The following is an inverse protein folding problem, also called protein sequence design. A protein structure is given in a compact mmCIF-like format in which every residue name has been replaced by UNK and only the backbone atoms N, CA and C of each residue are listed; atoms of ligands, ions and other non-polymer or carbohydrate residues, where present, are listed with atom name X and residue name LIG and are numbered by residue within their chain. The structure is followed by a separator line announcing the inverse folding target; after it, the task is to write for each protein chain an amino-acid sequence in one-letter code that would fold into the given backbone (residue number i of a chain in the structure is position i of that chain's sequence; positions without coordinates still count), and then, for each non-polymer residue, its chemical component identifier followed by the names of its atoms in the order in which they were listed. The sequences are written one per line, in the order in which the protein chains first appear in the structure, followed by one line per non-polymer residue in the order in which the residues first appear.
data_IF_730987079253
#
_entry.id   IF_730987079253
#
_cell.length_a   1.000
_cell.length_b   1.000
_cell.length_c   1.000
_cell.angle_alpha   90.00
_cell.angle_beta   90.00
_cell.angle_gamma   90.00
#
_symmetry.space_group_name_H-M   'P 1'
#
loop_
_entity.id
_entity.type
_entity.pdbx_description
1 polymer ?
#
# COMPACT_ATOMS: atom_id res chain seq x y z
N UNK A 1 38.80 -79.57 -22.17
CA UNK A 1 39.33 -78.49 -21.38
C UNK A 1 38.89 -76.91 -21.30
N UNK A 2 37.78 -76.93 -20.03
CA UNK A 2 37.16 -76.07 -19.87
C UNK A 2 37.23 -74.95 -19.05
N UNK A 3 36.68 -73.81 -19.56
CA UNK A 3 36.89 -72.19 -18.74
C UNK A 3 35.59 -71.69 -18.67
N UNK A 4 34.76 -71.84 -17.58
CA UNK A 4 33.57 -70.87 -17.20
C UNK A 4 33.94 -69.94 -16.69
N UNK A 5 33.52 -68.60 -17.79
CA UNK A 5 33.43 -67.43 -17.14
C UNK A 5 31.97 -66.91 -16.08
N UNK A 6 32.49 -66.45 -15.21
CA UNK A 6 31.00 -66.02 -14.59
C UNK A 6 31.66 -64.73 -14.57
N UNK A 7 30.41 -64.21 -15.22
CA UNK A 7 30.22 -62.62 -15.04
C UNK A 7 29.05 -62.29 -14.01
N UNK A 8 30.05 -61.81 -13.31
CA UNK A 8 29.44 -60.86 -11.63
C UNK A 8 28.69 -59.75 -12.49
N UNK A 9 27.63 -59.84 -12.21
CA UNK A 9 26.51 -58.79 -12.57
C UNK A 9 26.26 -57.61 -11.34
N UNK A 10 27.08 -57.11 -11.27
CA UNK A 10 26.89 -55.72 -9.77
C UNK A 10 25.58 -55.13 -10.21
N UNK A 11 24.67 -55.13 -8.77
CA UNK A 11 23.36 -54.73 -9.34
C UNK A 11 23.60 -52.93 -8.51
N UNK A 12 23.75 -51.96 -9.21
CA UNK A 12 24.06 -50.91 -8.68
C UNK A 12 22.93 -50.30 -8.07
N UNK A 13 22.58 -50.39 -6.71
CA UNK A 13 21.51 -49.66 -5.93
C UNK A 13 21.19 -47.91 -6.26
N UNK A 14 20.48 -47.24 -7.43
CA UNK A 14 20.44 -45.92 -6.79
C UNK A 14 19.27 -45.71 -6.33
N UNK A 15 19.86 -45.23 -4.74
CA UNK A 15 18.90 -44.34 -3.68
C UNK A 15 19.15 -43.09 -4.23
N UNK A 16 17.84 -43.16 -4.55
CA UNK A 16 16.67 -41.73 -4.61
C UNK A 16 16.87 -41.02 -3.33
N UNK A 17 17.59 -40.33 -2.99
CA UNK A 17 17.05 -38.98 -2.05
C UNK A 17 16.07 -38.20 -2.14
N UNK A 18 14.39 -38.19 -1.97
CA UNK A 18 13.46 -37.93 -2.00
C UNK A 18 13.49 -36.85 -1.04
N UNK A 19 14.26 -35.27 -1.44
CA UNK A 19 14.01 -34.27 -0.38
C UNK A 19 12.53 -34.56 -0.03
N UNK A 20 12.30 -33.94 0.85
CA UNK A 20 10.84 -32.98 1.72
C UNK A 20 10.85 -32.31 1.09
N UNK A 21 9.57 -31.88 0.57
CA UNK A 21 8.79 -31.04 -0.27
C UNK A 21 8.33 -30.35 0.99
N UNK A 22 9.13 -29.44 1.83
CA UNK A 22 8.41 -28.65 2.74
C UNK A 22 7.04 -27.85 1.72
N UNK A 23 5.76 -27.66 2.16
CA UNK A 23 4.93 -27.06 1.80
C UNK A 23 5.24 -25.83 2.30
N UNK A 24 5.66 -24.66 1.40
CA UNK A 24 5.83 -23.33 1.38
C UNK A 24 4.23 -22.32 2.20
N UNK A 25 4.58 -22.73 3.57
CA UNK A 25 3.64 -21.74 4.05
C UNK A 25 3.08 -20.66 4.13
N UNK A 26 2.03 -19.80 2.79
CA UNK A 26 1.63 -18.55 2.45
C UNK A 26 1.43 -18.12 3.92
N UNK A 27 2.19 -17.07 4.41
CA UNK A 27 2.64 -16.53 6.01
C UNK A 27 1.04 -15.37 5.70
N UNK A 28 0.52 -15.45 6.98
CA UNK A 28 -0.60 -14.91 6.66
C UNK A 28 -0.43 -13.29 7.02
N UNK A 29 -1.05 -12.64 6.36
CA UNK A 29 -0.64 -10.95 6.23
C UNK A 29 -1.03 -10.40 7.55
N UNK A 30 0.08 -9.67 8.30
CA UNK A 30 -0.05 -8.98 9.35
C UNK A 30 -0.99 -7.67 9.46
N UNK A 31 -2.08 -7.95 10.01
CA UNK A 31 -3.33 -7.39 10.33
C UNK A 31 -3.21 -6.71 11.55
N UNK A 32 -1.79 -7.00 12.26
CA UNK A 32 -1.64 -5.87 13.68
C UNK A 32 -1.81 -4.20 13.19
N UNK A 33 -2.15 -3.44 14.71
CA UNK A 33 -1.83 -2.04 14.19
C UNK A 33 -0.71 -1.47 13.65
N UNK A 34 0.19 -2.04 14.11
CA UNK A 34 1.38 -1.80 13.77
C UNK A 34 1.79 -1.83 12.16
N UNK A 35 1.11 -2.74 11.96
CA UNK A 35 1.14 -3.07 9.87
C UNK A 35 0.12 -2.10 8.83
N UNK A 36 -0.83 -2.21 9.76
CA UNK A 36 -1.99 -1.33 9.21
C UNK A 36 -2.45 0.09 9.23
N UNK A 37 -1.51 0.72 10.68
CA UNK A 37 -1.86 1.96 10.83
C UNK A 37 -0.50 3.04 11.02
N UNK A 38 0.59 2.09 11.76
CA UNK A 38 1.64 2.41 12.04
C UNK A 38 3.02 2.33 11.47
N UNK A 39 2.57 1.69 9.99
CA UNK A 39 3.71 1.26 9.06
C UNK A 39 4.76 2.56 9.10
N UNK A 40 5.84 2.54 9.23
CA UNK A 40 6.52 3.89 9.22
C UNK A 40 7.03 4.21 7.49
N UNK A 41 6.76 2.97 6.76
CA UNK A 41 6.92 3.37 5.00
C UNK A 41 5.61 3.88 4.89
N UNK A 42 4.53 3.43 5.29
CA UNK A 42 3.16 4.25 4.36
C UNK A 42 3.34 5.96 4.54
N UNK A 43 2.94 6.67 3.71
CA UNK A 43 2.71 8.18 3.74
C UNK A 43 1.64 8.52 4.83
N UNK A 44 2.12 9.43 5.45
CA UNK A 44 0.92 10.21 6.43
C UNK A 44 0.94 11.58 6.40
N UNK A 45 -0.30 12.23 6.86
CA UNK A 45 -0.41 13.61 7.26
C UNK A 45 -1.25 13.76 8.31
N UNK A 46 -0.60 14.69 8.90
CA UNK A 46 -1.01 14.83 10.82
C UNK A 46 -0.81 16.04 10.93
N UNK A 47 -1.39 16.97 12.22
CA UNK A 47 -0.86 17.71 13.02
C UNK A 47 0.30 17.20 13.89
N UNK A 48 0.25 18.70 14.70
CA UNK A 48 1.65 17.73 15.70
C UNK A 48 1.43 17.29 16.96
N UNK A 49 -0.52 17.09 17.22
CA UNK A 49 -0.35 15.75 18.02
C UNK A 49 -1.99 15.23 17.38
N UNK A 50 -2.38 14.15 17.54
CA UNK A 50 -3.56 13.71 16.67
C UNK A 50 -3.76 12.22 17.84
N UNK A 51 -4.99 12.42 18.32
CA UNK A 51 -5.76 11.07 18.76
C UNK A 51 -6.35 10.26 17.95
N UNK A 52 -7.02 10.50 16.80
CA UNK A 52 -7.77 9.57 15.84
C UNK A 52 -7.16 9.31 15.01
N UNK A 53 -6.81 8.26 14.12
CA UNK A 53 -5.82 7.91 12.47
C UNK A 53 -7.26 7.32 11.70
N UNK A 54 -7.18 7.97 10.32
CA UNK A 54 -8.08 7.86 9.20
C UNK A 54 -6.97 6.52 8.60
N UNK A 55 -7.18 5.70 8.36
CA UNK A 55 -6.15 4.74 7.10
C UNK A 55 -7.09 4.56 6.04
N UNK A 56 -6.44 5.31 5.15
CA UNK A 56 -7.16 5.04 3.39
C UNK A 56 -6.48 4.37 2.88
N UNK A 57 -6.98 3.49 2.00
CA UNK A 57 -6.87 2.57 1.14
C UNK A 57 -7.21 3.10 -0.52
N UNK A 58 -6.39 3.22 -1.59
CA UNK A 58 -7.06 4.07 -2.76
C UNK A 58 -6.10 4.08 -3.81
N UNK A 59 -6.81 4.48 -4.64
CA UNK A 59 -5.98 4.48 -5.96
C UNK A 59 -6.21 5.63 -6.61
N UNK A 60 -4.87 6.58 -7.61
CA UNK A 60 -4.80 7.19 -7.67
C UNK A 60 -5.83 7.44 -9.14
N UNK A 61 -6.12 6.42 -9.54
CA UNK A 61 -7.08 6.17 -11.22
C UNK A 61 -8.73 5.93 -10.66
N UNK A 62 -8.63 5.51 -9.50
CA UNK A 62 -10.00 5.83 -8.79
C UNK A 62 -10.99 6.94 -9.06
N UNK A 63 -11.58 6.94 -9.50
CA UNK A 63 -12.84 8.07 -9.60
C UNK A 63 -13.28 8.61 -8.23
N UNK A 64 -13.68 7.33 -7.18
CA UNK A 64 -14.08 7.74 -6.21
C UNK A 64 -13.20 8.14 -5.06
N UNK A 65 -11.87 8.08 -5.27
CA UNK A 65 -11.03 8.34 -4.68
C UNK A 65 -10.52 9.21 -5.00
N UNK A 66 -10.90 10.48 -6.05
CA UNK A 66 -10.33 11.47 -6.23
C UNK A 66 -11.30 12.05 -5.82
N UNK A 67 -12.84 11.83 -5.76
CA UNK A 67 -13.51 12.44 -4.69
C UNK A 67 -13.85 12.57 -3.19
N UNK A 68 -13.14 11.83 -2.85
CA UNK A 68 -12.61 11.36 -1.36
C UNK A 68 -11.52 12.43 -0.74
N UNK A 69 -11.02 12.51 -2.16
CA UNK A 69 -10.11 13.25 -1.50
C UNK A 69 -10.18 15.06 -1.11
N UNK A 70 -11.24 15.74 -1.75
CA UNK A 70 -11.68 17.13 -1.18
C UNK A 70 -11.91 17.00 0.38
N UNK A 71 -12.63 15.79 0.67
CA UNK A 71 -13.41 15.16 1.51
C UNK A 71 -12.83 14.90 2.75
N UNK A 72 -11.41 14.01 2.74
CA UNK A 72 -10.48 14.09 3.80
C UNK A 72 -9.20 15.34 3.66
N UNK A 73 -9.28 16.22 2.92
CA UNK A 73 -8.56 17.39 3.04
C UNK A 73 -9.36 18.44 4.02
N UNK A 74 -10.86 18.77 3.97
CA UNK A 74 -11.67 19.36 4.65
C UNK A 74 -11.34 18.60 6.03
N UNK A 75 -11.50 17.77 6.51
CA UNK A 75 -11.33 17.20 8.07
C UNK A 75 -10.16 17.27 8.47
N UNK A 76 -8.96 17.30 7.55
CA UNK A 76 -7.67 17.88 8.08
C UNK A 76 -7.27 18.95 8.61
N UNK A 77 -8.11 19.80 7.74
CA UNK A 77 -8.52 21.37 8.33
C UNK A 77 -9.19 21.88 9.33
N UNK A 78 -10.37 21.29 9.47
CA UNK A 78 -11.27 21.40 10.86
C UNK A 78 -11.25 20.82 11.95
N UNK A 79 -9.96 19.42 11.63
CA UNK A 79 -9.63 18.46 12.82
C UNK A 79 -8.34 18.56 13.07
N UNK A 80 -7.93 18.90 13.41
CA UNK A 80 -6.21 18.87 13.44
C UNK A 80 -5.25 17.81 14.04
N UNK A 81 -6.28 17.07 15.06
CA UNK A 81 -6.30 16.09 16.03
C UNK A 81 -6.51 14.89 14.83
N UNK A 82 -6.80 15.26 13.96
CA UNK A 82 -6.86 13.53 13.19
C UNK A 82 -5.07 13.61 12.30
N UNK A 83 -4.95 12.25 12.01
CA UNK A 83 -4.26 11.50 11.16
C UNK A 83 -4.99 11.11 10.04
N UNK A 84 -4.17 11.19 8.98
CA UNK A 84 -4.27 10.59 7.87
C UNK A 84 -2.82 9.69 7.29
N UNK A 85 -3.12 8.49 6.95
CA UNK A 85 -2.63 7.25 6.88
C UNK A 85 -3.47 6.79 5.65
N UNK A 86 -1.73 7.08 4.58
CA UNK A 86 -2.10 6.49 3.23
C UNK A 86 -1.26 5.38 2.70
N UNK A 87 -2.72 4.26 2.17
CA UNK A 87 -2.21 3.32 1.89
C UNK A 87 -2.81 2.83 0.56
N UNK A 88 -1.26 3.10 -0.27
CA UNK A 88 -1.46 3.07 -2.02
C UNK A 88 -1.77 1.71 -2.28
N UNK A 89 -2.97 1.45 -2.86
CA UNK A 89 -3.18 0.23 -3.32
C UNK A 89 -4.02 0.49 -4.87
N UNK A 90 -2.98 -0.13 -5.57
CA UNK A 90 -3.24 0.31 -6.88
C UNK A 90 -3.39 -0.86 -7.81
N UNK A 91 -4.76 -0.79 -8.10
CA UNK A 91 -5.98 -1.96 -8.63
C UNK A 91 -5.81 -1.55 -9.85
N UNK A 92 -6.46 -0.36 -10.54
CA UNK A 92 -6.90 0.03 -11.70
C UNK A 92 -5.71 -0.08 -12.72
N UNK A 93 -4.59 -1.00 -12.38
CA UNK A 93 -3.51 -1.26 -13.82
C UNK A 93 -2.18 -0.34 -13.34
N UNK A 94 -0.86 -0.62 -14.48
CA UNK A 94 -0.19 0.01 -14.39
C UNK A 94 0.48 1.40 -14.06
N UNK A 95 -0.08 2.00 -14.83
CA UNK A 95 -0.49 3.82 -14.43
C UNK A 95 -0.66 3.93 -13.10
N UNK A 96 -1.79 3.36 -12.28
CA UNK A 96 -1.92 3.13 -10.95
C UNK A 96 -0.61 2.99 -10.12
N UNK A 97 0.08 1.79 -10.51
CA UNK A 97 0.97 1.74 -9.85
C UNK A 97 2.40 2.00 -10.10
N UNK A 98 2.73 3.01 -11.24
CA UNK A 98 3.37 4.15 -11.31
C UNK A 98 3.58 5.16 -10.51
N UNK A 99 2.07 5.95 -10.69
CA UNK A 99 1.48 7.04 -9.46
C UNK A 99 1.84 6.69 -8.23
N UNK A 100 1.37 5.54 -7.79
CA UNK A 100 1.92 4.94 -6.49
C UNK A 100 3.13 5.12 -6.01
N UNK A 101 4.09 4.19 -6.58
CA UNK A 101 5.60 4.32 -6.59
C UNK A 101 5.70 5.54 -6.71
N UNK A 102 5.50 6.39 -7.64
CA UNK A 102 6.02 7.89 -7.57
C UNK A 102 5.48 8.57 -6.57
N UNK A 103 4.58 8.24 -5.97
CA UNK A 103 4.09 9.40 -4.74
C UNK A 103 4.67 8.36 -3.88
N UNK A 104 5.01 7.50 -3.33
CA UNK A 104 5.68 6.95 -2.18
C UNK A 104 7.06 7.73 -2.51
N UNK A 105 7.89 7.62 -3.62
CA UNK A 105 8.98 7.78 -3.58
C UNK A 105 9.61 9.64 -3.27
N UNK A 106 8.24 10.08 -3.64
CA UNK A 106 8.80 11.33 -3.26
C UNK A 106 8.37 11.76 -1.50
N UNK A 107 8.24 10.88 -0.89
CA UNK A 107 8.22 10.97 0.32
C UNK A 107 9.82 11.73 1.07
N UNK A 108 10.66 10.80 0.22
CA UNK A 108 12.11 11.45 0.90
C UNK A 108 12.56 12.51 0.39
N UNK A 109 11.67 13.46 -0.60
CA UNK A 109 11.45 14.76 -0.79
C UNK A 109 10.75 15.80 0.14
N UNK A 110 10.56 15.32 1.00
CA UNK A 110 9.05 15.58 1.75
C UNK A 110 7.99 16.84 0.50
N UNK A 111 7.87 16.06 -0.02
CA UNK A 111 7.10 16.58 -1.70
C UNK A 111 5.27 15.47 -1.83
N UNK A 112 5.68 14.62 -0.90
CA UNK A 112 4.29 13.72 -0.92
C UNK A 112 3.06 14.18 -1.00
N UNK A 113 2.76 15.28 0.03
CA UNK A 113 1.31 15.57 0.26
C UNK A 113 1.02 16.66 -0.76
N UNK A 114 1.99 17.28 -1.64
CA UNK A 114 1.89 18.29 -2.45
C UNK A 114 2.03 17.71 -4.17
N UNK A 115 2.09 16.42 -3.62
CA UNK A 115 2.39 15.49 -4.99
C UNK A 115 1.02 14.31 -5.24
N UNK A 116 0.37 13.89 -4.00
CA UNK A 116 -0.68 13.56 -3.70
C UNK A 116 -1.78 13.96 -4.35
N UNK A 117 -1.84 15.30 -3.70
CA UNK A 117 -2.96 15.98 -4.29
C UNK A 117 -2.35 16.80 -5.97
N UNK A 118 -1.50 16.64 -6.09
CA UNK A 118 -1.42 16.87 -7.79
C UNK A 118 -2.16 15.77 -8.54
N UNK A 119 -1.51 14.56 -8.09
CA UNK A 119 -2.35 13.54 -8.30
C UNK A 119 -3.58 13.04 -8.67
N UNK A 120 -4.12 13.36 -6.92
CA UNK A 120 -5.97 13.19 -7.13
C UNK A 120 -6.43 14.20 -7.89
N UNK A 121 -5.86 15.32 -7.97
CA UNK A 121 -6.72 16.75 -8.81
C UNK A 121 -6.36 16.89 -10.33
N UNK A 122 -6.11 15.44 -10.38
CA UNK A 122 -5.52 15.71 -12.35
C UNK A 122 -6.73 15.59 -13.26
N UNK A 123 -7.02 16.44 -14.56
CA UNK A 123 -7.91 16.13 -15.07
C UNK A 123 -8.48 15.00 -16.07
N UNK A 124 -7.53 14.35 -16.16
CA UNK A 124 -7.74 13.07 -16.68
C UNK A 124 -6.99 11.70 -16.05
N UNK A 125 -7.81 10.67 -16.59
CA UNK A 125 -6.70 9.63 -15.87
C UNK A 125 -5.27 9.74 -16.28
N UNK A 126 -4.96 9.69 -15.12
CA UNK A 126 -3.12 9.15 -15.29
C UNK A 126 -2.81 8.10 -16.10
N UNK A 127 -1.89 8.52 -16.57
CA UNK A 127 -0.54 7.81 -17.07
C UNK A 127 0.57 8.39 -17.33
N UNK A 128 1.57 8.24 -17.90
CA UNK A 128 3.13 7.84 -16.94
C UNK A 128 3.12 9.86 -17.40
N UNK A 129 2.82 10.51 -18.48
CA UNK A 129 2.87 11.95 -18.84
C UNK A 129 2.34 12.68 -17.74
N UNK A 130 1.47 12.52 -17.15
CA UNK A 130 0.02 12.73 -16.07
C UNK A 130 1.18 12.67 -14.91
N UNK A 131 1.32 11.39 -14.63
CA UNK A 131 2.40 11.79 -13.13
C UNK A 131 3.37 12.48 -13.73
N UNK A 132 4.30 12.74 -14.63
CA UNK A 132 5.43 13.89 -14.48
C UNK A 132 4.91 15.04 -15.09
N UNK A 133 3.60 15.56 -15.10
CA UNK A 133 3.15 16.97 -15.04
C UNK A 133 2.65 16.88 -13.30
N UNK A 134 2.12 16.07 -12.60
CA UNK A 134 1.80 16.23 -11.44
C UNK A 134 3.06 15.93 -10.50
N UNK A 135 4.04 15.41 -10.94
CA UNK A 135 5.10 15.67 -10.49
C UNK A 135 6.09 16.85 -10.40
N UNK A 136 5.75 17.77 -11.93
CA UNK A 136 6.19 19.35 -11.95
C UNK A 136 5.53 20.22 -11.31
N UNK A 137 4.04 20.20 -11.16
CA UNK A 137 3.38 21.09 -10.50
C UNK A 137 3.80 20.97 -8.94
N UNK A 138 3.77 19.61 -8.45
CA UNK A 138 3.74 19.33 -7.13
C UNK A 138 5.55 19.94 -6.68
N UNK A 139 6.21 20.46 -7.42
CA UNK A 139 7.88 20.93 -7.12
C UNK A 139 8.78 19.55 -7.00
N UNK A 140 8.31 18.31 -7.18
CA UNK A 140 9.31 17.30 -6.69
C UNK A 140 10.67 17.53 -8.19
N UNK A 141 11.45 17.05 -7.43
CA UNK A 141 13.02 16.80 -7.93
C UNK A 141 12.42 15.48 -9.02
N UNK A 142 12.13 15.67 -10.26
CA UNK A 142 12.29 14.41 -11.39
C UNK A 142 13.22 13.51 -10.93
N UNK A 143 14.56 13.95 -11.17
CA UNK A 143 15.79 13.39 -11.37
C UNK A 143 16.26 12.69 -10.09
N UNK A 144 15.81 13.12 -9.31
CA UNK A 144 16.20 12.46 -8.07
C UNK A 144 15.08 11.52 -7.64
N UNK A 145 13.60 11.49 -8.09
CA UNK A 145 12.64 11.20 -7.91
C UNK A 145 12.99 8.93 -8.51
N UNK A 146 13.72 9.94 -9.89
CA UNK A 146 13.98 8.63 -10.47
C UNK A 146 14.98 7.48 -9.89
N UNK A 147 15.85 8.25 -9.40
CA UNK A 147 16.75 7.35 -8.84
C UNK A 147 16.79 6.83 -7.66
N UNK A 148 15.50 7.40 -7.03
CA UNK A 148 14.86 6.81 -5.49
C UNK A 148 14.11 5.57 -5.76
N UNK A 149 13.31 5.73 -7.20
CA UNK A 149 12.65 4.35 -7.23
C UNK A 149 13.39 3.37 -8.18
N UNK A 150 15.03 4.12 -8.58
CA UNK A 150 15.76 2.68 -8.59
C UNK A 150 16.50 2.18 -7.57
N UNK A 151 16.83 2.93 -6.37
CA UNK A 151 17.33 2.42 -5.30
C UNK A 151 16.53 2.13 -4.31
N UNK A 152 15.26 2.28 -3.98
CA UNK A 152 14.84 2.05 -3.21
C UNK A 152 12.93 1.25 -3.14
N UNK A 153 12.87 0.80 -4.87
CA UNK A 153 12.38 -0.08 -5.68
C UNK A 153 11.82 -0.89 -5.19
N UNK A 154 12.66 -1.80 -4.58
CA UNK A 154 12.36 -3.16 -3.87
C UNK A 154 11.38 -2.52 -2.28
N UNK A 155 11.68 -1.81 -1.84
CA UNK A 155 11.25 -1.04 -0.15
C UNK A 155 9.51 -0.35 -0.76
N UNK A 156 9.63 0.50 -1.92
CA UNK A 156 8.27 0.84 -2.54
C UNK A 156 7.40 -0.34 -2.44
N UNK A 157 7.78 -1.18 -3.71
CA UNK A 157 7.11 -2.40 -3.80
C UNK A 157 6.74 -3.51 -2.82
N UNK A 158 7.71 -3.48 -1.89
CA UNK A 158 7.20 -4.47 -0.46
C UNK A 158 6.01 -3.86 0.38
N UNK A 159 6.15 -2.06 0.23
CA UNK A 159 4.63 -1.21 0.74
C UNK A 159 3.96 -2.05 -0.23
N UNK A 160 3.22 -1.53 -1.19
CA UNK A 160 2.27 -1.63 -2.38
C UNK A 160 2.03 -3.36 -2.18
N UNK A 161 2.84 -4.58 -1.98
CA UNK A 161 2.41 -5.92 -1.32
C UNK A 161 1.94 -5.92 -0.32
N UNK A 162 2.23 -5.42 0.36
CA UNK A 162 1.70 -5.44 1.78
C UNK A 162 0.76 -4.70 1.91
N UNK A 163 0.42 -3.70 1.03
CA UNK A 163 -1.41 -3.19 1.48
C UNK A 163 -2.28 -3.49 0.70
N UNK A 164 -1.92 -4.38 -0.60
CA UNK A 164 -2.71 -5.34 -0.74
C UNK A 164 -3.25 -6.27 -0.35
N UNK A 165 -2.10 -7.35 0.22
CA UNK A 165 -2.08 -8.78 1.11
C UNK A 165 -3.64 -7.96 2.16
N UNK A 166 -2.84 -7.09 3.39
CA UNK A 166 -3.97 -6.42 3.97
C UNK A 166 -5.24 -5.94 3.56
N UNK A 167 -5.41 -5.44 1.98
CA UNK A 167 -6.75 -5.09 1.95
C UNK A 167 -7.88 -6.34 1.80
N UNK A 168 -6.85 -7.31 0.88
CA UNK A 168 -7.60 -8.62 0.99
C UNK A 168 -7.71 -9.48 2.16
N UNK A 169 -7.34 -9.27 3.06
CA UNK A 169 -7.72 -10.15 4.71
C UNK A 169 -8.42 -9.47 4.87
N UNK A 170 -8.47 -8.31 4.87
CA UNK A 170 -9.60 -7.28 5.41
C UNK A 170 -11.02 -7.44 4.59
N UNK A 171 -11.69 -8.18 3.51
CA UNK A 171 -12.02 -8.26 2.62
C UNK A 171 -12.69 -7.10 1.67
N UNK A 172 -11.36 -6.17 1.57
CA UNK A 172 -12.00 -4.64 0.60
C UNK A 172 -11.92 -5.38 -0.73
N UNK A 173 -13.03 -4.63 -1.65
CA UNK A 173 -13.23 -5.08 -2.77
C UNK A 173 -13.35 -4.33 -3.56
N UNK A 174 -12.45 -3.40 -3.38
CA UNK A 174 -12.04 -1.83 -3.99
C UNK A 174 -11.73 0.05 -3.17
N UNK A 175 -11.90 0.27 -3.94
CA UNK A 175 -11.35 1.68 -3.30
C UNK A 175 -12.23 2.60 -3.67
N UNK A 176 -12.29 3.57 -3.27
CA UNK A 176 -11.78 3.96 -1.43
C UNK A 176 -12.10 2.94 -0.20
N UNK A 177 -11.14 2.73 0.67
CA UNK A 177 -11.90 1.89 1.92
C UNK A 177 -11.06 2.66 2.68
N UNK A 178 -11.96 2.79 4.12
CA UNK A 178 -11.49 3.39 5.24
C UNK A 178 -11.30 2.74 6.35
N UNK A 179 -10.42 3.12 7.44
CA UNK A 179 -10.53 2.55 8.53
C UNK A 179 -10.17 3.38 9.53
N UNK A 180 -11.20 3.92 10.52
CA UNK A 180 -11.87 5.12 11.12
C UNK A 180 -11.44 4.54 12.82
N UNK A 181 -10.62 4.51 13.65
CA UNK A 181 -10.06 3.43 14.63
C UNK A 181 -10.30 2.03 14.54
N UNK A 182 -11.70 1.73 15.31
CA UNK A 182 -12.09 -0.16 15.19
C UNK A 182 -12.95 -0.02 13.52
N UNK A 183 -13.29 1.11 13.14
CA UNK A 183 -14.53 0.86 12.11
C UNK A 183 -13.71 1.15 10.71
N UNK A 184 -14.49 -0.08 10.32
CA UNK A 184 -14.04 -0.20 8.77
C UNK A 184 -15.24 0.17 7.68
N UNK A 185 -15.39 1.24 6.73
CA UNK A 185 -16.07 1.71 5.65
C UNK A 185 -15.40 1.63 4.25
N UNK A 186 -16.15 0.90 3.41
CA UNK A 186 -16.27 0.87 1.84
C UNK A 186 -16.67 1.84 1.06
N UNK A 187 -15.91 2.43 -0.05
CA UNK A 187 -16.54 3.73 -0.66
C UNK A 187 -15.70 5.21 0.05
N UNK A 188 -16.27 5.89 -0.72
CA UNK A 188 -16.48 7.29 -0.39
C UNK A 188 -17.72 7.38 0.54
N UNK A 189 -17.30 8.24 1.73
CA UNK A 189 -18.62 8.98 2.04
C UNK A 189 -17.89 10.34 2.48
N UNK A 190 -19.29 11.42 3.01
CA UNK A 190 -19.08 12.68 2.82
C UNK A 190 -18.60 13.10 4.00
N UNK A 191 -18.56 14.75 3.94
CA UNK A 191 -17.41 14.91 5.37
C UNK A 191 -18.81 14.93 7.04
N UNK A 192 -20.24 15.19 7.01
CA UNK A 192 -21.02 14.59 8.17
C UNK A 192 -20.37 13.43 8.54
N UNK A 193 -20.47 12.81 7.40
CA UNK A 193 -20.37 11.32 7.65
C UNK A 193 -19.05 10.67 8.70
N UNK A 194 -17.64 11.55 7.65
CA UNK A 194 -16.25 10.90 8.20
C UNK A 194 -15.81 11.69 10.44
N UNK A 195 -17.02 13.23 9.79
CA UNK A 195 -16.57 13.64 11.41
C UNK A 195 -17.60 12.77 12.59
N UNK A 196 -18.59 12.35 12.37
CA UNK A 196 -19.15 11.27 13.29
C UNK A 196 -18.26 9.96 13.27
N UNK A 197 -18.09 9.07 12.44
CA UNK A 197 -16.94 8.03 12.46
C UNK A 197 -15.54 8.22 13.77
N UNK A 198 -15.23 9.41 13.21
CA UNK A 198 -14.12 10.28 14.00
C UNK A 198 -14.36 10.54 15.27
N UNK A 199 -16.03 10.98 15.35
CA UNK A 199 -16.02 11.00 17.05
C UNK A 199 -16.59 9.62 17.47
N UNK A 200 -16.72 8.65 16.97
CA UNK A 200 -17.29 7.52 17.26
C UNK A 200 -15.59 7.37 17.41
N UNK A 201 -14.53 7.00 16.93
CA UNK A 201 -13.31 6.26 17.50
C UNK A 201 -12.94 6.85 18.57
N UNK A 202 -13.43 8.48 18.76
CA UNK A 202 -12.38 8.88 19.91
C UNK A 202 -13.41 8.35 21.18
N UNK A 203 -14.45 8.00 21.30
CA UNK A 203 -15.22 7.46 22.49
C UNK A 203 -14.81 5.99 23.26
N UNK A 204 -14.34 5.00 21.89
CA UNK A 204 -13.87 4.20 21.87
C UNK A 204 -12.46 3.96 21.13
N UNK A 205 -11.78 4.37 21.91
CA UNK A 205 -10.17 4.29 21.33
C UNK A 205 -9.23 2.65 21.18
N UNK A 206 -9.03 2.64 20.04
CA UNK A 206 -8.50 0.78 19.58
C UNK A 206 -7.15 0.96 20.84
N UNK A 207 -7.73 -0.26 21.25
CA UNK A 207 -6.69 -0.89 22.28
C UNK A 207 -5.30 -0.90 21.97
N UNK A 208 -4.47 -0.44 22.88
CA UNK A 208 -3.09 0.27 22.36
C UNK A 208 -2.20 -1.11 22.31
#
# INVERSE_FOLDING_TARGET
MNRRNLLSRGLLAALAFAAPITPLMAQQPDLSRKAVVDDPAAPKRAGKTYDVTVVEFFDYNCPYCRRMEPVLNALLRSDPKVRVVYRDWPIFGPASREASRAAVASQWQGRHAAFHEALMTSPARLDSAGVKAAAAKARVDWPRLRRDLKTRGAEIDALLTRTDSIAQAIGFNGTPALIVGSQVVTGAVDLPTLHRLVAEARKKPAAR
#
